data_IF_254864598439
#
_entry.id   IF_254864598439
#
_cell.length_a   1.000
_cell.length_b   1.000
_cell.length_c   1.000
_cell.angle_alpha   90.00
_cell.angle_beta   90.00
_cell.angle_gamma   90.00
#
_symmetry.space_group_name_H-M   'P 1'
#
loop_
_entity.id
_entity.type
_entity.pdbx_description
1 polymer ?
#
# COMPACT_ATOMS: atom_id res chain seq x y z
N UNK A 1 -17.35 4.86 -18.21
CA UNK A 1 -16.37 5.96 -17.83
C UNK A 1 -15.29 5.46 -17.16
N UNK A 2 -13.83 5.21 -17.91
CA UNK A 2 -12.79 4.82 -16.93
C UNK A 2 -12.62 5.53 -15.91
N UNK A 3 -12.69 5.58 -14.63
CA UNK A 3 -12.13 5.86 -13.44
C UNK A 3 -11.06 5.93 -13.28
N UNK A 4 -9.55 5.97 -14.18
CA UNK A 4 -8.29 5.82 -13.94
C UNK A 4 -7.99 7.34 -13.35
N UNK A 5 -7.76 6.74 -11.83
CA UNK A 5 -7.23 8.02 -10.48
C UNK A 5 -5.88 7.35 -11.08
N UNK A 6 -5.15 7.90 -11.92
CA UNK A 6 -3.84 8.00 -11.73
C UNK A 6 -3.18 8.01 -10.35
N UNK A 7 -2.47 6.81 -9.80
CA UNK A 7 -2.33 6.66 -8.25
C UNK A 7 -0.65 7.65 -8.82
N UNK A 8 -0.42 8.29 -7.63
CA UNK A 8 0.67 8.94 -7.32
C UNK A 8 1.62 7.83 -7.05
N UNK A 9 3.18 8.19 -7.64
CA UNK A 9 4.26 7.58 -8.19
C UNK A 9 4.84 6.83 -5.84
N UNK A 10 4.03 7.59 -5.61
CA UNK A 10 4.75 7.40 -4.06
C UNK A 10 3.86 6.21 -3.23
N UNK A 11 2.79 6.17 -4.08
CA UNK A 11 1.64 5.22 -3.68
C UNK A 11 1.57 3.69 -4.42
N UNK A 12 2.25 3.53 -5.85
CA UNK A 12 3.09 2.76 -7.06
C UNK A 12 4.35 2.46 -6.06
N UNK A 13 4.86 3.07 -5.25
CA UNK A 13 6.50 2.70 -4.69
C UNK A 13 6.08 1.82 -3.77
N UNK A 14 5.04 2.45 -3.11
CA UNK A 14 4.65 1.36 -1.59
C UNK A 14 3.85 0.14 -2.41
N UNK A 15 3.06 0.20 -3.23
CA UNK A 15 2.04 -1.25 -3.51
C UNK A 15 3.04 -2.16 -4.14
N UNK A 16 4.30 -1.57 -5.09
CA UNK A 16 5.20 -2.50 -5.31
C UNK A 16 6.43 -2.88 -4.37
N UNK A 17 6.86 -2.37 -3.42
CA UNK A 17 7.32 -2.83 -2.16
C UNK A 17 6.79 -4.00 -1.81
N UNK A 18 5.16 -3.80 -1.44
CA UNK A 18 4.66 -4.61 -0.75
C UNK A 18 4.47 -5.85 -1.47
N UNK A 19 4.26 -6.15 -2.74
CA UNK A 19 4.38 -6.76 -3.76
C UNK A 19 5.70 -7.81 -4.29
N UNK A 20 6.71 -6.78 -4.24
CA UNK A 20 8.56 -7.52 -4.15
C UNK A 20 8.30 -8.80 -3.05
N UNK A 21 7.95 -8.35 -1.71
CA UNK A 21 8.17 -8.69 -0.26
C UNK A 21 7.05 -10.02 -0.54
N UNK A 22 6.43 -10.60 -1.29
CA UNK A 22 5.33 -11.55 -1.58
C UNK A 22 3.65 -11.29 -1.00
N UNK A 23 3.74 -9.77 -1.09
CA UNK A 23 2.59 -9.54 -0.96
C UNK A 23 2.09 -8.90 0.38
N UNK A 24 3.02 -8.92 1.34
CA UNK A 24 2.83 -9.01 3.21
C UNK A 24 3.77 -7.93 3.25
N UNK A 25 3.68 -7.06 4.85
CA UNK A 25 4.54 -6.71 5.24
C UNK A 25 4.32 -6.63 6.62
N UNK A 26 4.85 -7.26 7.73
CA UNK A 26 5.10 -6.94 8.85
C UNK A 26 4.40 -6.24 9.97
N UNK A 27 4.79 -5.08 9.35
CA UNK A 27 5.23 -3.14 9.82
C UNK A 27 5.26 -2.15 9.31
N UNK A 28 5.01 -1.10 9.53
CA UNK A 28 5.39 -0.19 8.85
C UNK A 28 7.16 0.24 8.80
N UNK A 29 7.37 -0.16 9.81
CA UNK A 29 9.18 -0.21 9.92
C UNK A 29 9.56 -0.81 8.73
N UNK A 30 9.25 -1.96 8.52
CA UNK A 30 9.85 -2.67 7.30
C UNK A 30 9.40 -1.90 5.86
N UNK A 31 7.72 -1.41 6.19
CA UNK A 31 8.18 -0.51 5.08
C UNK A 31 8.56 0.38 4.78
N UNK A 32 9.39 1.48 6.11
CA UNK A 32 10.28 2.39 6.23
C UNK A 32 11.45 2.22 5.10
N UNK A 33 11.89 0.76 5.48
CA UNK A 33 13.39 0.35 5.17
C UNK A 33 13.19 -0.38 3.42
N UNK A 34 12.08 -0.48 3.07
CA UNK A 34 11.88 -0.89 2.04
C UNK A 34 11.63 0.15 0.49
N UNK A 35 11.29 0.96 1.24
CA UNK A 35 10.73 2.08 0.23
C UNK A 35 11.60 3.96 0.77
N UNK A 36 12.22 4.43 2.06
CA UNK A 36 12.49 5.31 2.69
C UNK A 36 11.94 6.08 2.55
N UNK A 37 10.24 5.93 2.53
CA UNK A 37 9.24 7.09 3.22
C UNK A 37 9.14 6.77 4.59
N UNK A 38 8.96 7.94 5.71
CA UNK A 38 8.88 8.14 7.04
C UNK A 38 7.59 6.88 7.13
N UNK A 39 7.38 6.92 8.55
CA UNK A 39 6.16 6.51 9.06
C UNK A 39 4.65 7.05 8.39
N UNK A 40 5.10 8.38 8.78
CA UNK A 40 3.83 9.65 8.37
C UNK A 40 3.18 9.68 7.01
N UNK A 41 4.49 9.32 6.18
CA UNK A 41 4.33 9.42 4.51
C UNK A 41 3.40 8.30 4.23
N UNK A 42 4.07 7.13 5.21
CA UNK A 42 3.90 5.54 4.35
C UNK A 42 2.01 5.55 5.36
N UNK A 43 1.73 6.11 6.51
CA UNK A 43 0.21 6.14 7.16
C UNK A 43 -0.67 7.47 5.93
N UNK A 44 0.20 8.29 5.57
CA UNK A 44 -0.71 9.17 4.68
C UNK A 44 -1.10 8.25 3.34
N UNK A 45 -0.38 7.87 2.77
CA UNK A 45 -0.59 6.74 1.84
C UNK A 45 -1.55 5.92 1.77
N UNK A 46 -1.33 5.08 2.99
CA UNK A 46 -1.71 4.09 3.25
C UNK A 46 -3.40 4.09 3.54
N UNK A 47 -3.53 5.20 4.57
CA UNK A 47 -4.64 5.42 5.53
C UNK A 47 -5.73 6.70 4.38
N UNK A 48 -4.78 7.44 4.21
CA UNK A 48 -5.39 8.29 3.32
C UNK A 48 -5.34 9.83 4.56
N UNK A 49 -6.10 10.63 3.94
CA UNK A 49 -6.19 11.94 5.07
C UNK A 49 -7.89 11.92 4.28
N UNK A 50 -8.71 13.20 5.27
CA UNK A 50 -9.79 13.78 4.59
C UNK A 50 -9.83 14.51 3.06
N UNK A 51 -8.67 14.63 3.09
CA UNK A 51 -8.98 15.03 1.18
C UNK A 51 -8.40 13.98 0.36
N UNK A 52 -7.75 13.08 0.92
CA UNK A 52 -7.15 12.27 -0.16
C UNK A 52 -7.02 10.81 0.47
N UNK A 53 -7.70 9.84 -0.67
CA UNK A 53 -7.81 8.39 -0.35
C UNK A 53 -6.46 7.77 -0.34
N UNK A 54 -6.40 7.12 0.66
CA UNK A 54 -5.61 6.17 0.92
C UNK A 54 -5.25 5.17 -0.03
N UNK A 55 -4.48 3.89 0.31
CA UNK A 55 -4.37 2.65 -0.64
C UNK A 55 -5.81 1.72 -0.07
N UNK A 56 -5.70 1.75 1.55
CA UNK A 56 -6.67 1.12 2.08
C UNK A 56 -8.24 1.20 1.41
N UNK A 57 -8.47 2.19 1.44
CA UNK A 57 -9.91 3.18 1.01
C UNK A 57 -9.76 3.35 -0.54
N UNK A 58 -8.67 2.43 -1.03
CA UNK A 58 -8.76 2.43 -2.51
C UNK A 58 -8.69 0.42 -3.12
N UNK A 59 -9.22 0.06 -1.59
CA UNK A 59 -9.17 -1.77 -1.71
C UNK A 59 -8.31 -1.92 -2.23
N UNK A 60 -6.56 -1.60 -2.09
CA UNK A 60 -5.81 -1.96 -2.80
C UNK A 60 -4.47 -3.18 -1.89
N UNK A 61 -4.94 -2.35 -0.37
CA UNK A 61 -4.62 -3.07 0.79
C UNK A 61 -4.83 -3.38 1.95
N UNK A 62 -4.97 -3.94 2.74
CA UNK A 62 -5.24 -4.27 3.85
C UNK A 62 -4.53 -3.94 4.57
N UNK A 63 -5.10 -3.41 6.08
CA UNK A 63 -4.00 -3.51 7.55
C UNK A 63 -4.83 -4.41 8.72
N UNK A 64 -3.69 -5.43 9.18
CA UNK A 64 -3.75 -6.72 9.56
C UNK A 64 -2.94 -6.06 10.91
N UNK A 65 -4.32 -6.36 12.04
CA UNK A 65 -3.50 -6.73 13.07
C UNK A 65 -3.01 -8.16 13.38
N UNK A 66 -0.84 -7.94 13.66
CA UNK A 66 -0.51 -8.73 13.96
C UNK A 66 -0.60 -9.07 15.25
N UNK A 67 0.39 -10.71 15.86
CA UNK A 67 0.61 -10.56 17.34
C UNK A 67 1.40 -9.90 18.08
N UNK A 68 1.26 -9.02 19.41
CA UNK A 68 2.26 -8.26 20.21
C UNK A 68 1.59 -6.86 20.10
N UNK A 69 0.43 -6.98 18.83
CA UNK A 69 -0.17 -5.62 18.52
C UNK A 69 0.49 -4.68 17.62
N UNK A 70 1.74 -5.38 16.71
CA UNK A 70 1.92 -4.73 15.31
C UNK A 70 0.61 -4.75 14.02
N UNK A 71 0.71 -3.65 13.78
CA UNK A 71 0.40 -3.66 12.18
C UNK A 71 1.12 -3.91 10.93
N UNK A 72 0.62 -5.41 10.39
CA UNK A 72 1.06 -5.58 9.07
C UNK A 72 0.26 -4.50 8.04
N UNK A 73 0.62 -5.12 6.54
CA UNK A 73 -0.18 -4.17 5.55
C UNK A 73 0.03 -5.48 4.25
N UNK A 74 -0.99 -5.97 3.77
CA UNK A 74 -1.78 -6.84 2.84
C UNK A 74 -1.52 -6.25 1.77
N UNK A 75 -1.31 -6.99 0.08
CA UNK A 75 -2.00 -6.56 -0.67
C UNK A 75 -3.04 -7.79 -0.93
N UNK A 76 -4.04 -6.85 -1.46
CA UNK A 76 -5.40 -7.25 -1.89
C UNK A 76 -5.73 -7.98 -3.09
N UNK A 77 -6.14 -8.48 -3.26
CA UNK A 77 -6.52 -9.24 -4.65
C UNK A 77 -6.59 -8.20 -5.98
N UNK A 78 -6.88 -7.27 -5.75
CA UNK A 78 -7.59 -5.93 -6.49
C UNK A 78 -6.13 -5.34 -6.54
N UNK A 79 -5.34 -5.27 -5.59
CA UNK A 79 -3.99 -4.70 -5.51
C UNK A 79 -2.98 -5.69 -6.68
N UNK A 80 -3.18 -6.99 -6.96
CA UNK A 80 -1.92 -8.24 -7.12
C UNK A 80 -2.96 -7.56 -8.72
N UNK A 81 -3.94 -7.32 -9.12
CA UNK A 81 -4.21 -7.27 -10.43
C UNK A 81 -3.88 -5.85 -10.86
N UNK A 82 -3.60 -5.19 -9.78
CA UNK A 82 -3.91 -3.77 -10.44
C UNK A 82 -2.36 -3.17 -10.96
N UNK A 83 -1.20 -4.17 -10.19
CA UNK A 83 0.45 -3.92 -10.39
C UNK A 83 0.46 -4.38 -11.96
N UNK A 84 -0.41 -6.20 -11.97
CA UNK A 84 0.05 -6.74 -13.12
C UNK A 84 -0.50 -6.63 -14.14
N UNK A 85 -1.92 -6.06 -13.88
CA UNK A 85 -2.16 -5.37 -15.06
C UNK A 85 -1.75 -3.94 -15.93
N UNK A 86 -0.35 -3.54 -15.10
CA UNK A 86 0.04 -2.26 -15.97
C UNK A 86 1.37 -3.20 -16.69
N UNK A 87 2.32 -4.14 -16.23
CA UNK A 87 3.23 -4.83 -16.98
C UNK A 87 2.90 -5.21 -18.17
N UNK A 88 1.67 -5.38 -18.67
CA UNK A 88 1.21 -5.94 -20.25
C UNK A 88 0.82 -4.90 -20.74
#
# INVERSE_FOLDING_TARGET
>A
MSYHRTLSDAKLSILNAIYKSGGFVNSLEELVDLTGYDKAQLSYHINGSADSKGLVELGLVDVVRQERGRLGVKLTALGKIFLTGREN
#
